data_IF_553108509823
#
_entry.id   IF_553108509823
#
_cell.length_a   1.000
_cell.length_b   1.000
_cell.length_c   1.000
_cell.angle_alpha   90.00
_cell.angle_beta   90.00
_cell.angle_gamma   90.00
#
_symmetry.space_group_name_H-M   'P 1'
#
loop_
_entity.id
_entity.type
_entity.pdbx_description
1 polymer ?
#
# COMPACT_ATOMS: atom_id res chain seq x y z
N UNK A 1 26.61 1.77 -27.42
CA UNK A 1 25.25 2.34 -27.50
C UNK A 1 24.29 1.83 -26.47
N UNK A 2 24.41 2.20 -25.12
CA UNK A 2 23.38 1.86 -24.42
C UNK A 2 22.16 2.55 -24.59
N UNK A 3 21.62 1.50 -24.25
CA UNK A 3 19.70 1.79 -24.41
C UNK A 3 19.34 1.91 -23.28
N UNK A 4 18.86 3.18 -22.52
CA UNK A 4 18.22 3.62 -21.21
C UNK A 4 16.78 2.42 -21.57
N UNK A 5 16.76 1.68 -20.41
CA UNK A 5 15.95 0.79 -20.18
C UNK A 5 14.49 1.36 -19.25
N UNK A 6 14.53 2.50 -18.90
CA UNK A 6 13.56 3.20 -18.27
C UNK A 6 12.46 4.09 -19.39
N UNK A 7 13.11 4.07 -20.15
CA UNK A 7 11.92 5.03 -21.17
C UNK A 7 10.30 3.95 -21.36
N UNK A 8 10.23 2.77 -21.00
CA UNK A 8 9.86 1.68 -21.29
C UNK A 8 8.93 1.19 -20.55
N UNK A 9 8.74 1.64 -19.56
CA UNK A 9 7.41 1.13 -17.97
C UNK A 9 6.57 3.05 -18.85
N UNK A 10 6.73 4.12 -19.42
CA UNK A 10 6.03 5.38 -20.09
C UNK A 10 5.92 5.55 -21.54
N UNK A 11 6.63 4.39 -22.42
CA UNK A 11 6.47 4.97 -23.81
C UNK A 11 6.70 3.39 -24.38
N UNK A 12 5.67 3.20 -25.11
CA UNK A 12 6.08 2.25 -25.78
C UNK A 12 6.89 1.55 -26.70
N UNK A 13 7.30 0.47 -26.24
CA UNK A 13 8.93 -0.36 -26.72
C UNK A 13 8.98 -0.44 -28.38
N UNK A 14 9.28 0.34 -29.23
CA UNK A 14 10.14 0.19 -30.71
C UNK A 14 10.97 -0.61 -30.65
N UNK A 15 10.64 -1.54 -31.22
CA UNK A 15 11.57 -2.67 -31.84
C UNK A 15 12.20 -2.46 -33.22
N UNK A 16 13.34 -1.89 -32.81
CA UNK A 16 13.79 -1.93 -34.58
C UNK A 16 14.72 -3.73 -34.94
N UNK A 17 13.68 -3.99 -35.78
CA UNK A 17 14.34 -5.28 -36.36
C UNK A 17 14.52 -4.99 -37.72
N UNK A 18 16.21 -5.00 -37.96
CA UNK A 18 16.14 -4.96 -39.05
C UNK A 18 15.78 -6.69 -40.01
N UNK A 19 14.80 -6.46 -40.95
CA UNK A 19 14.79 -7.56 -41.43
C UNK A 19 14.31 -6.92 -43.21
N UNK A 20 15.10 -6.74 -43.98
CA UNK A 20 14.45 -6.57 -45.59
C UNK A 20 13.37 -7.96 -45.92
N UNK A 21 12.72 -7.02 -46.35
CA UNK A 21 11.57 -8.17 -47.70
C UNK A 21 10.41 -8.44 -47.17
N UNK A 22 9.49 -7.71 -46.82
CA UNK A 22 7.79 -8.40 -46.64
C UNK A 22 7.23 -7.04 -47.27
N UNK A 23 6.19 -6.82 -48.10
CA UNK A 23 5.39 -5.79 -48.47
C UNK A 23 3.80 -6.43 -47.50
N UNK A 24 3.72 -5.40 -46.63
CA UNK A 24 2.68 -4.91 -46.38
C UNK A 24 2.63 -4.61 -44.59
N UNK A 25 2.86 -3.30 -44.13
CA UNK A 25 2.83 -2.56 -42.93
C UNK A 25 1.57 -2.87 -42.13
N UNK A 26 1.62 -3.81 -41.46
CA UNK A 26 0.90 -3.91 -40.33
C UNK A 26 1.37 -3.04 -39.03
N UNK A 27 0.15 -2.11 -38.96
CA UNK A 27 0.28 -1.35 -37.67
C UNK A 27 0.83 -2.26 -36.18
N UNK A 28 1.80 -2.26 -35.84
CA UNK A 28 1.93 -2.62 -34.33
C UNK A 28 1.39 -1.86 -33.57
N UNK A 29 -0.03 -1.75 -32.64
CA UNK A 29 -1.10 -1.15 -32.00
C UNK A 29 -0.06 -1.19 -30.59
N UNK A 30 0.61 0.01 -30.45
CA UNK A 30 1.47 -0.44 -28.90
C UNK A 30 0.02 -0.51 -28.10
N UNK A 31 0.48 -1.74 -27.57
CA UNK A 31 -0.15 -2.09 -26.33
C UNK A 31 -0.42 -0.87 -25.18
N UNK A 32 -1.56 -0.35 -24.75
CA UNK A 32 -1.92 0.46 -24.16
C UNK A 32 -1.28 0.33 -22.75
N UNK A 33 -0.40 1.16 -22.24
CA UNK A 33 0.30 1.26 -20.84
C UNK A 33 -0.47 1.23 -20.03
N UNK A 34 -0.86 0.06 -18.87
CA UNK A 34 -1.86 -0.38 -17.65
C UNK A 34 -1.54 1.13 -16.68
N UNK A 35 -3.03 1.37 -16.82
CA UNK A 35 -3.06 2.70 -15.86
C UNK A 35 -4.02 2.28 -14.75
N UNK A 36 -3.09 2.77 -13.47
CA UNK A 36 -3.71 2.51 -12.45
C UNK A 36 -3.14 3.43 -10.90
N UNK A 37 -4.16 3.39 -9.77
CA UNK A 37 -4.20 4.52 -8.73
C UNK A 37 -1.99 4.44 -8.39
N UNK A 38 -1.31 5.29 -9.01
CA UNK A 38 -0.34 5.32 -7.94
C UNK A 38 -0.32 5.49 -6.83
N UNK A 39 0.46 5.15 -5.94
CA UNK A 39 0.16 5.38 -4.18
C UNK A 39 1.54 6.51 -4.19
N UNK A 40 0.97 8.03 -3.74
CA UNK A 40 1.42 8.76 -3.86
C UNK A 40 1.42 8.81 -2.15
N UNK A 41 2.79 9.95 -1.89
CA UNK A 41 3.31 9.94 -0.51
C UNK A 41 3.58 11.48 0.18
N UNK A 42 3.53 11.84 1.42
CA UNK A 42 4.00 13.10 1.72
C UNK A 42 5.19 12.62 2.64
N UNK A 43 6.79 13.16 2.13
CA UNK A 43 7.77 12.85 3.02
C UNK A 43 7.65 13.90 4.70
N UNK A 44 7.39 13.18 4.97
CA UNK A 44 7.55 14.20 6.46
C UNK A 44 9.10 14.78 7.23
N UNK A 45 9.00 16.01 7.66
CA UNK A 45 10.62 16.27 8.11
C UNK A 45 10.47 15.60 9.55
N UNK A 46 11.38 15.06 9.94
CA UNK A 46 11.33 14.57 11.71
C UNK A 46 10.62 14.47 12.57
N UNK A 47 10.49 15.07 13.15
CA UNK A 47 9.30 15.23 14.23
C UNK A 47 8.62 16.47 13.78
N UNK A 48 8.49 17.49 12.90
CA UNK A 48 7.89 18.29 12.43
C UNK A 48 6.54 18.31 11.66
N UNK A 49 5.66 19.09 12.02
CA UNK A 49 4.38 19.30 11.65
C UNK A 49 4.22 19.38 9.53
N UNK A 50 6.38 19.45 8.99
CA UNK A 50 6.11 19.70 7.95
C UNK A 50 6.53 18.65 6.90
N UNK A 51 6.27 18.88 5.43
CA UNK A 51 6.49 17.56 4.14
C UNK A 51 7.51 18.30 3.69
N UNK A 52 8.10 17.83 2.69
CA UNK A 52 8.55 17.90 1.80
C UNK A 52 7.85 18.82 0.38
N UNK A 53 8.23 19.80 -0.05
CA UNK A 53 7.15 21.01 -0.82
C UNK A 53 7.93 21.05 -1.55
N UNK A 54 7.41 20.95 -3.14
CA UNK A 54 8.72 21.67 -3.98
C UNK A 54 7.44 22.38 -5.14
N UNK A 55 7.72 23.47 -5.07
CA UNK A 55 7.08 24.70 -6.05
C UNK A 55 8.36 25.13 -7.57
N UNK A 56 7.91 24.65 -8.48
CA UNK A 56 8.93 25.37 -9.58
C UNK A 56 9.85 24.48 -9.69
N UNK A 57 10.80 24.73 -9.14
CA UNK A 57 12.22 24.01 -8.80
C UNK A 57 13.11 24.18 -7.82
N UNK A 58 12.04 25.32 -7.04
CA UNK A 58 12.37 24.82 -5.51
C UNK A 58 12.13 24.26 -4.34
N UNK A 59 12.98 23.24 -3.59
CA UNK A 59 12.53 22.83 -2.37
C UNK A 59 12.55 23.53 -1.07
N UNK A 60 11.42 23.08 -0.34
CA UNK A 60 11.59 23.62 1.08
C UNK A 60 10.40 22.64 2.02
N UNK A 61 10.51 23.11 2.85
CA UNK A 61 9.44 22.14 3.57
C UNK A 61 7.99 23.48 4.46
N UNK A 62 7.16 22.59 4.22
CA UNK A 62 5.61 23.28 4.56
C UNK A 62 4.92 21.99 5.41
N UNK A 63 4.31 22.90 6.05
CA UNK A 63 2.99 22.55 7.36
C UNK A 63 1.95 22.03 5.84
N UNK A 64 1.19 20.34 6.30
CA UNK A 64 0.53 20.41 5.14
C UNK A 64 -0.54 21.14 4.37
N UNK A 65 -0.44 21.49 3.60
CA UNK A 65 -1.71 22.28 2.60
C UNK A 65 -2.54 21.39 1.85
N UNK A 66 -2.33 19.99 1.36
CA UNK A 66 -3.20 19.46 0.47
C UNK A 66 -2.78 19.38 -0.87
N UNK A 67 -2.33 20.39 -1.20
CA UNK A 67 -1.70 20.65 -2.55
C UNK A 67 -0.98 19.88 -3.21
N UNK A 68 -0.85 19.48 -4.18
CA UNK A 68 0.20 18.40 -5.10
C UNK A 68 1.20 18.85 -5.60
N UNK A 69 1.79 19.87 -4.64
CA UNK A 69 3.00 20.25 -4.66
C UNK A 69 4.15 19.68 -3.28
N UNK A 70 2.95 18.91 -2.37
CA UNK A 70 3.30 18.01 -1.24
C UNK A 70 3.72 17.03 -1.40
N UNK A 71 3.35 16.14 -2.68
CA UNK A 71 2.70 15.04 -2.94
C UNK A 71 3.59 14.30 -4.02
N UNK A 72 4.24 13.02 -3.57
CA UNK A 72 5.50 12.49 -4.14
C UNK A 72 5.29 10.54 -4.39
N UNK A 73 5.86 10.65 -5.33
CA UNK A 73 6.16 8.75 -5.87
C UNK A 73 7.20 8.51 -5.69
N UNK A 74 7.47 7.10 -5.00
CA UNK A 74 8.55 6.35 -5.45
C UNK A 74 8.46 5.76 -6.06
N UNK A 75 9.75 5.70 -7.46
CA UNK A 75 9.82 5.02 -8.41
C UNK A 75 11.29 3.99 -7.96
N UNK A 76 10.72 2.37 -8.27
CA UNK A 76 11.83 1.38 -8.00
C UNK A 76 12.72 1.86 -9.14
N UNK A 77 13.67 1.51 -8.91
CA UNK A 77 14.68 1.81 -10.11
C UNK A 77 15.43 0.07 -9.86
N UNK A 78 15.89 -0.59 -9.01
CA UNK A 78 16.92 -1.84 -8.94
C UNK A 78 17.05 -1.83 -7.15
N UNK A 79 17.69 -2.59 -6.69
CA UNK A 79 17.38 -3.08 -4.97
C UNK A 79 18.03 -1.85 -4.47
N UNK A 80 17.41 -1.54 -3.58
CA UNK A 80 17.35 -0.19 -2.52
C UNK A 80 17.64 1.02 -3.07
N UNK A 81 17.36 1.25 -4.71
CA UNK A 81 17.94 2.49 -5.54
C UNK A 81 16.36 2.71 -5.84
N UNK A 82 16.14 4.06 -6.06
CA UNK A 82 14.46 4.92 -6.21
C UNK A 82 14.86 6.07 -6.62
N UNK A 83 14.07 6.54 -7.96
CA UNK A 83 13.34 7.85 -8.00
C UNK A 83 12.44 8.29 -7.10
N UNK A 84 12.81 9.80 -6.90
CA UNK A 84 11.83 10.52 -5.98
C UNK A 84 10.87 11.50 -6.84
N UNK A 85 9.58 11.52 -7.39
CA UNK A 85 8.88 11.93 -8.34
C UNK A 85 8.11 13.11 -7.75
N UNK A 86 7.83 14.28 -8.05
CA UNK A 86 6.86 15.06 -7.39
C UNK A 86 5.52 14.84 -8.57
N UNK A 87 4.34 14.17 -7.86
CA UNK A 87 3.47 14.27 -8.81
C UNK A 87 2.91 15.18 -9.55
N UNK A 88 2.94 16.47 -8.71
CA UNK A 88 2.43 17.62 -9.73
C UNK A 88 2.79 17.79 -11.43
N UNK A 89 4.01 17.68 -11.64
CA UNK A 89 5.02 17.23 -13.21
C UNK A 89 5.73 16.64 -13.57
N UNK A 90 5.63 15.06 -12.49
CA UNK A 90 6.76 14.54 -12.72
C UNK A 90 8.34 14.40 -13.09
N UNK A 91 8.71 15.94 -12.56
CA UNK A 91 10.50 15.93 -12.17
C UNK A 91 10.82 15.10 -11.02
N UNK A 92 11.69 14.44 -10.70
CA UNK A 92 12.72 14.33 -10.24
C UNK A 92 13.56 14.72 -9.14
N UNK A 93 13.08 14.17 -7.88
CA UNK A 93 14.09 15.07 -6.86
C UNK A 93 15.58 14.74 -7.03
N UNK A 94 16.51 15.97 -7.44
CA UNK A 94 17.84 15.94 -7.96
C UNK A 94 19.17 16.82 -7.23
N UNK A 95 19.88 16.57 -7.09
CA UNK A 95 21.15 17.24 -6.53
C UNK A 95 21.94 17.83 -7.67
N UNK A 96 22.31 18.87 -7.24
CA UNK A 96 22.97 19.99 -8.28
C UNK A 96 24.03 20.54 -6.92
N UNK A 97 25.22 20.58 -7.33
CA UNK A 97 26.25 21.29 -6.73
C UNK A 97 25.94 21.49 -5.07
N UNK A 98 24.99 20.14 -4.56
CA UNK A 98 25.24 20.07 -3.04
C UNK A 98 23.76 20.45 -2.27
N UNK A 99 22.93 21.05 -3.53
CA UNK A 99 21.48 21.29 -3.34
C UNK A 99 20.47 20.61 -3.64
N UNK A 100 19.67 20.38 -3.09
CA UNK A 100 18.03 19.98 -3.84
C UNK A 100 17.55 20.48 -4.45
N UNK A 101 16.92 19.86 -5.67
CA UNK A 101 16.26 20.88 -6.38
C UNK A 101 15.18 19.54 -7.27
N UNK A 102 13.94 20.50 -8.67
CA UNK A 102 13.29 19.21 -9.49
C UNK A 102 14.05 19.17 -10.91
N UNK A 103 14.44 18.39 -11.59
CA UNK A 103 14.71 18.50 -12.77
C UNK A 103 14.44 17.13 -13.25
N UNK A 104 13.89 17.61 -14.99
CA UNK A 104 13.41 16.21 -16.24
C UNK A 104 13.99 15.15 -15.37
N UNK A 105 13.57 14.07 -15.67
CA UNK A 105 14.31 12.94 -15.85
C UNK A 105 15.36 13.04 -16.90
N UNK A 106 17.05 12.52 -16.58
CA UNK A 106 17.71 12.81 -17.21
C UNK A 106 18.58 11.47 -17.07
N UNK A 107 18.51 10.24 -16.04
CA UNK A 107 18.95 8.84 -15.89
C UNK A 107 20.40 9.17 -15.04
N UNK A 108 20.62 9.59 -14.13
CA UNK A 108 21.76 10.51 -14.02
C UNK A 108 21.46 9.73 -11.95
N UNK A 109 22.78 9.98 -11.58
CA UNK A 109 22.91 9.61 -10.71
C UNK A 109 22.33 10.12 -9.22
N UNK A 110 22.73 11.91 -9.86
CA UNK A 110 22.20 12.72 -8.92
C UNK A 110 20.71 12.36 -8.62
N UNK A 111 20.02 12.10 -9.38
CA UNK A 111 18.12 11.54 -9.41
C UNK A 111 18.07 10.76 -8.74
N UNK A 112 19.17 9.37 -8.12
CA UNK A 112 19.00 8.28 -8.07
C UNK A 112 18.92 8.33 -6.26
N UNK A 113 18.36 7.70 -5.18
CA UNK A 113 18.22 7.48 -4.13
C UNK A 113 18.45 6.26 -3.15
N UNK A 114 19.06 5.74 -2.04
CA UNK A 114 19.01 5.11 -1.12
C UNK A 114 17.69 5.49 -0.09
N UNK A 115 16.62 4.70 0.36
CA UNK A 115 15.95 4.81 1.44
C UNK A 115 15.86 3.75 2.04
N UNK A 116 16.45 4.02 3.11
CA UNK A 116 16.74 2.79 4.49
C UNK A 116 16.25 3.33 5.74
N UNK A 117 15.94 2.70 6.26
CA UNK A 117 14.59 2.86 7.94
C UNK A 117 15.93 2.86 8.72
N UNK A 118 15.67 3.93 9.36
CA UNK A 118 17.11 3.98 10.91
C UNK A 118 16.40 4.13 11.73
N UNK A 119 15.61 4.22 11.85
CA UNK A 119 14.62 4.15 13.27
C UNK A 119 13.25 3.20 13.04
N UNK A 120 13.17 2.47 14.13
CA UNK A 120 11.92 1.54 14.52
C UNK A 120 10.99 2.06 15.27
N UNK A 121 10.05 1.89 15.00
CA UNK A 121 8.60 2.16 16.16
C UNK A 121 8.78 0.72 17.06
N UNK A 122 7.63 0.69 18.11
CA UNK A 122 7.85 -0.51 18.96
C UNK A 122 7.35 -1.81 18.66
N UNK A 123 6.95 -1.82 17.49
CA UNK A 123 6.41 -3.22 16.86
C UNK A 123 7.65 -3.91 15.63
N UNK A 124 8.38 -2.47 16.01
CA UNK A 124 10.10 -3.03 14.65
C UNK A 124 9.71 -2.97 13.57
N UNK A 125 8.09 -1.42 12.85
CA UNK A 125 8.03 -1.33 11.35
C UNK A 125 9.55 0.56 11.60
N UNK A 126 9.46 0.78 10.36
CA UNK A 126 10.72 1.98 10.15
C UNK A 126 9.72 3.11 10.27
N UNK A 127 9.88 3.92 11.44
CA UNK A 127 9.04 4.71 11.69
C UNK A 127 10.02 6.18 10.75
N UNK A 128 11.37 6.09 10.95
CA UNK A 128 12.15 7.25 10.03
C UNK A 128 12.66 6.49 9.06
N UNK A 129 13.23 6.81 8.09
CA UNK A 129 14.24 6.42 6.74
C UNK A 129 15.04 8.10 6.79
N UNK A 130 16.63 7.43 6.05
CA UNK A 130 16.96 8.17 5.76
C UNK A 130 17.34 8.03 4.28
N UNK A 131 17.40 9.05 3.28
CA UNK A 131 17.07 9.00 1.91
C UNK A 131 18.89 9.47 1.84
N UNK A 132 19.39 8.85 0.74
CA UNK A 132 20.68 9.05 0.67
C UNK A 132 21.44 8.84 -0.51
N UNK A 133 21.72 10.40 -1.49
CA UNK A 133 21.90 10.41 -2.98
C UNK A 133 23.09 9.43 -3.44
N UNK A 134 22.44 8.74 -4.06
CA UNK A 134 23.63 7.40 -4.75
C UNK A 134 25.16 8.00 -5.44
N UNK A 135 24.77 9.50 -6.00
CA UNK A 135 26.28 10.18 -6.67
C UNK A 135 26.97 10.24 -5.27
N UNK A 136 26.53 11.46 -4.44
CA UNK A 136 27.28 12.10 -3.39
C UNK A 136 27.62 10.84 -2.09
N UNK A 137 26.54 9.91 -1.88
CA UNK A 137 26.82 9.01 -0.74
C UNK A 137 26.28 9.79 0.55
N UNK A 138 25.13 11.18 0.46
CA UNK A 138 25.21 11.98 0.91
C UNK A 138 23.76 11.83 1.47
N UNK A 139 23.22 12.04 2.68
CA UNK A 139 21.98 12.18 3.27
C UNK A 139 21.32 12.96 3.07
N UNK A 140 19.96 13.74 2.26
CA UNK A 140 18.82 14.52 2.05
C UNK A 140 19.04 14.92 3.48
N UNK A 141 19.38 16.77 3.67
CA UNK A 141 19.28 17.04 4.48
C UNK A 141 18.64 18.32 4.53
N UNK A 142 17.75 18.89 5.48
CA UNK A 142 16.76 19.98 5.90
C UNK A 142 17.39 21.03 6.62
N UNK A 143 17.27 22.00 6.01
CA UNK A 143 17.81 23.57 6.96
C UNK A 143 16.52 24.27 7.48
N UNK A 144 16.45 24.27 8.84
CA UNK A 144 15.17 24.48 9.85
C UNK A 144 15.74 26.24 9.18
N UNK A 145 16.78 27.32 9.59
CA UNK A 145 16.80 28.60 9.43
C UNK A 145 16.78 28.75 7.79
N UNK A 146 17.26 28.07 6.78
CA UNK A 146 17.12 28.67 5.81
C UNK A 146 15.88 28.22 4.49
N UNK A 147 15.06 26.88 5.30
CA UNK A 147 14.14 26.04 4.83
C UNK A 147 14.31 25.69 3.10
N UNK A 148 15.39 24.98 3.55
CA UNK A 148 16.15 24.18 2.11
C UNK A 148 16.41 22.82 2.35
N UNK A 149 16.53 22.54 1.49
CA UNK A 149 17.13 20.72 1.48
C UNK A 149 18.63 20.98 0.49
N UNK A 150 19.45 20.24 1.06
CA UNK A 150 20.58 19.80 0.45
C UNK A 150 21.28 18.82 1.15
N UNK A 151 22.37 18.41 0.25
CA UNK A 151 23.02 17.04 0.84
C UNK A 151 24.24 17.14 2.03
N UNK A 152 24.43 16.30 2.82
CA UNK A 152 25.91 16.43 3.93
C UNK A 152 25.81 14.70 4.56
N UNK A 153 27.30 14.99 5.27
CA UNK A 153 27.70 13.37 5.86
C UNK A 153 25.68 13.19 7.04
N UNK A 154 25.69 11.77 6.92
CA UNK A 154 24.44 11.39 7.67
C UNK A 154 25.03 11.15 9.23
N UNK A 155 24.44 11.95 10.23
CA UNK A 155 24.64 12.48 11.34
C UNK A 155 23.82 11.66 12.27
N UNK A 156 22.49 10.83 11.94
CA UNK A 156 21.50 10.71 12.62
C UNK A 156 20.23 12.10 13.42
N UNK A 157 20.87 13.36 12.89
CA UNK A 157 20.60 14.49 13.33
C UNK A 157 18.40 13.66 12.70
N UNK A 158 17.76 15.03 13.39
CA UNK A 158 16.03 14.84 13.11
C UNK A 158 15.69 15.57 11.90
N UNK A 159 16.65 16.56 11.06
CA UNK A 159 16.80 16.75 9.82
C UNK A 159 17.18 15.93 8.76
N UNK A 160 17.58 14.50 8.86
CA UNK A 160 17.96 14.43 8.40
C UNK A 160 17.12 12.68 8.30
N UNK A 161 16.10 12.66 8.99
CA UNK A 161 15.10 11.87 8.80
C UNK A 161 13.57 11.90 8.93
N UNK A 162 13.30 11.12 7.86
CA UNK A 162 11.86 11.67 6.54
C UNK A 162 11.19 10.27 7.71
N UNK A 163 10.06 10.73 7.76
CA UNK A 163 8.43 10.04 7.29
C UNK A 163 8.08 9.66 6.26
N UNK A 164 7.55 8.30 6.03
CA UNK A 164 6.65 8.01 4.81
C UNK A 164 5.78 7.99 4.47
N UNK A 165 4.18 8.95 4.31
CA UNK A 165 3.00 8.80 5.04
C UNK A 165 2.24 8.88 3.72
N UNK A 166 1.66 7.63 3.53
CA UNK A 166 0.55 7.46 2.34
C UNK A 166 -0.11 8.60 2.00
N UNK A 167 -0.48 9.23 1.04
CA UNK A 167 -1.52 10.44 0.75
C UNK A 167 -2.80 9.70 0.81
N UNK A 168 -3.66 10.13 1.47
CA UNK A 168 -5.21 9.53 1.45
C UNK A 168 -5.08 8.42 2.67
N UNK A 169 -4.01 8.00 3.27
CA UNK A 169 -4.77 7.21 4.62
C UNK A 169 -4.57 8.11 6.03
N UNK A 170 -5.44 7.58 6.35
CA UNK A 170 -6.11 8.01 7.52
C UNK A 170 -5.94 7.07 8.53
N UNK A 171 -6.72 7.39 9.78
CA UNK A 171 -7.07 6.14 10.75
C UNK A 171 -5.74 5.70 11.57
N UNK A 172 -6.21 4.32 12.10
CA UNK A 172 -5.14 3.81 12.79
C UNK A 172 -3.92 2.63 11.57
N UNK A 173 -4.18 2.90 10.61
CA UNK A 173 -3.17 2.04 9.77
C UNK A 173 -1.94 3.40 9.29
N UNK A 174 -2.64 4.64 9.48
CA UNK A 174 -1.59 5.95 9.53
C UNK A 174 -0.41 6.00 10.42
N UNK A 175 0.61 6.75 9.94
CA UNK A 175 1.65 7.33 11.07
C UNK A 175 0.18 7.64 12.69
N UNK A 176 0.50 7.39 13.47
CA UNK A 176 -0.31 7.90 14.70
C UNK A 176 0.48 7.71 15.96
N UNK A 177 -0.02 8.58 16.81
CA UNK A 177 0.41 8.66 18.44
C UNK A 177 -0.51 7.07 18.88
N UNK A 178 -0.01 6.77 19.73
CA UNK A 178 -1.04 5.51 20.58
C UNK A 178 -0.22 5.79 22.02
N UNK A 179 -0.86 4.90 23.35
CA UNK A 179 -0.29 4.73 24.31
C UNK A 179 1.27 4.62 24.47
N UNK A 180 1.31 3.45 23.70
CA UNK A 180 3.19 3.20 23.88
C UNK A 180 4.19 3.88 23.00
N UNK A 181 3.15 4.55 22.32
CA UNK A 181 4.75 5.73 21.67
C UNK A 181 4.00 5.77 20.14
N UNK A 182 4.75 6.47 19.39
CA UNK A 182 4.70 6.68 17.97
C UNK A 182 4.26 5.04 17.46
N UNK A 183 3.48 5.08 16.40
CA UNK A 183 3.29 4.40 15.37
C UNK A 183 3.74 4.48 13.93
N UNK A 184 4.18 3.88 13.22
CA UNK A 184 4.49 3.90 11.85
C UNK A 184 3.12 3.68 10.52
N UNK A 185 2.89 4.32 9.08
CA UNK A 185 2.02 4.17 9.12
C UNK A 185 2.08 3.23 8.06
N UNK A 186 1.55 2.39 7.34
CA UNK A 186 1.34 1.79 6.40
C UNK A 186 1.97 2.34 5.17
N UNK A 187 2.55 1.53 4.46
CA UNK A 187 3.43 1.65 2.97
C UNK A 187 3.73 0.38 2.31
N UNK A 188 2.97 -0.50 2.76
CA UNK A 188 2.43 -1.80 1.87
C UNK A 188 4.11 -2.17 0.87
N UNK A 189 3.72 -2.03 -0.46
CA UNK A 189 4.93 -2.65 -1.22
C UNK A 189 5.49 -0.82 -1.90
N UNK A 190 5.30 0.31 -1.26
CA UNK A 190 5.81 1.47 -1.66
C UNK A 190 7.61 0.69 -2.06
N UNK A 191 8.51 0.37 -1.44
CA UNK A 191 9.94 -0.11 -1.53
C UNK A 191 9.91 -0.41 -2.18
N UNK A 192 9.06 -1.53 -3.17
CA UNK A 192 9.39 -2.96 -4.14
C UNK A 192 9.48 -2.17 -5.41
N UNK A 193 9.46 -3.14 -6.36
CA UNK A 193 9.23 -3.57 -7.96
C UNK A 193 7.57 -3.40 -7.97
N UNK A 194 7.01 -2.49 -9.46
CA UNK A 194 5.83 -2.99 -9.61
C UNK A 194 5.41 -4.22 -10.12
N UNK A 195 4.98 -5.27 -10.88
CA UNK A 195 4.69 -6.12 -11.02
C UNK A 195 2.98 -6.28 -11.83
N UNK A 196 2.70 -6.26 -13.08
CA UNK A 196 1.36 -6.34 -13.40
C UNK A 196 1.24 -7.62 -13.83
N UNK A 197 0.01 -8.22 -13.16
CA UNK A 197 -0.36 -9.66 -13.15
C UNK A 197 -2.36 -9.63 -13.81
N UNK A 198 -1.97 -10.42 -14.71
CA UNK A 198 -3.68 -10.69 -15.70
C UNK A 198 -3.64 -12.32 -15.68
N UNK A 199 -3.05 -13.65 -14.36
CA UNK A 199 -3.47 -14.40 -14.84
C UNK A 199 -3.98 -14.52 -13.06
N UNK A 200 -4.31 -15.54 -12.71
CA UNK A 200 -4.63 -16.41 -11.63
C UNK A 200 -2.66 -16.32 -10.80
N UNK A 201 -1.92 -17.48 -11.57
CA UNK A 201 -1.14 -18.00 -11.30
C UNK A 201 -0.37 -16.82 -11.18
N UNK A 202 0.03 -15.47 -11.95
CA UNK A 202 0.56 -14.94 -11.73
C UNK A 202 0.57 -13.65 -10.72
N UNK A 203 -0.70 -13.84 -10.17
CA UNK A 203 -0.82 -13.08 -8.09
C UNK A 203 -1.19 -14.00 -7.90
N UNK A 204 -0.75 -14.99 -7.32
CA UNK A 204 -0.06 -16.07 -6.32
C UNK A 204 1.03 -15.94 -6.41
N UNK A 205 2.11 -16.32 -7.67
CA UNK A 205 3.25 -15.82 -7.34
C UNK A 205 3.88 -14.92 -6.70
N UNK A 206 3.44 -13.68 -7.21
CA UNK A 206 4.09 -12.70 -6.88
C UNK A 206 3.04 -12.43 -5.24
N UNK A 207 1.92 -12.66 -4.73
CA UNK A 207 1.56 -12.63 -3.28
C UNK A 207 2.50 -13.55 -2.78
N UNK A 208 3.22 -14.28 -2.86
CA UNK A 208 3.99 -15.23 -2.03
C UNK A 208 5.32 -14.62 -2.32
N UNK A 209 6.15 -13.55 -3.11
CA UNK A 209 7.17 -13.28 -3.18
C UNK A 209 7.75 -12.87 -1.92
N UNK A 210 9.25 -12.67 -1.25
CA UNK A 210 9.51 -12.14 0.58
C UNK A 210 9.62 -10.91 0.20
N UNK A 211 10.03 -10.59 -1.27
CA UNK A 211 9.97 -8.65 -1.15
C UNK A 211 9.33 -7.84 -1.04
N UNK A 212 9.34 -6.75 -0.85
CA UNK A 212 8.22 -5.74 -1.03
C UNK A 212 7.82 -5.67 -2.72
N UNK A 213 6.39 -5.43 -2.61
CA UNK A 213 5.92 -5.35 -4.01
C UNK A 213 4.78 -4.70 -4.38
N UNK A 214 4.78 -3.67 -5.15
CA UNK A 214 3.33 -3.43 -5.90
C UNK A 214 3.08 -4.41 -6.95
N UNK A 215 1.79 -4.86 -6.63
CA UNK A 215 1.11 -5.87 -7.68
C UNK A 215 -0.06 -5.33 -8.29
N UNK A 216 -0.42 -4.91 -9.58
CA UNK A 216 -1.30 -4.40 -10.27
C UNK A 216 -1.77 -5.65 -11.05
N UNK A 217 -2.88 -5.29 -10.67
CA UNK A 217 -4.19 -6.26 -10.82
C UNK A 217 -4.66 -5.89 -12.58
N UNK A 218 -4.51 -6.18 -13.66
CA UNK A 218 -5.08 -6.09 -15.17
C UNK A 218 -5.38 -7.51 -15.31
N UNK A 219 -6.72 -7.49 -15.06
CA UNK A 219 -7.86 -8.52 -15.71
C UNK A 219 -8.99 -8.54 -14.51
N UNK A 220 -9.85 -9.91 -15.20
CA UNK A 220 -11.20 -10.93 -14.35
C UNK A 220 -10.21 -11.87 -14.25
N UNK A 221 -9.85 -11.85 -12.59
CA UNK A 221 -9.20 -13.36 -11.95
C UNK A 221 -10.31 -13.97 -11.42
N UNK A 222 -10.59 -15.24 -11.92
CA UNK A 222 -11.36 -16.22 -11.01
C UNK A 222 -10.49 -17.21 -10.31
N UNK A 223 -10.68 -16.90 -8.90
CA UNK A 223 -9.69 -17.44 -7.81
C UNK A 223 -10.72 -19.41 -7.87
N UNK A 224 -11.43 -19.50 -8.42
CA UNK A 224 -12.59 -20.99 -8.58
C UNK A 224 -11.87 -21.71 -7.27
N UNK A 225 -12.46 -20.82 -6.17
CA UNK A 225 -12.58 -21.59 -4.82
C UNK A 225 -10.98 -22.49 -4.03
N UNK A 226 -10.05 -21.51 -4.86
CA UNK A 226 -8.32 -21.61 -4.42
C UNK A 226 -8.88 -21.68 -2.46
N UNK A 227 -8.13 -22.24 -1.98
CA UNK A 227 -8.89 -22.27 -0.39
C UNK A 227 -6.86 -20.91 0.03
N UNK A 228 -7.17 -20.04 0.92
CA UNK A 228 -6.33 -19.85 1.77
C UNK A 228 -4.94 -19.19 0.61
N UNK A 229 -5.60 -18.11 -0.01
CA UNK A 229 -4.20 -17.51 -0.80
C UNK A 229 -3.28 -16.76 0.17
N UNK A 230 -2.13 -16.63 0.42
CA UNK A 230 -1.57 -15.80 1.64
C UNK A 230 -0.78 -14.42 0.79
N UNK A 231 -1.13 -13.57 1.54
CA UNK A 231 -1.00 -12.12 1.04
C UNK A 231 0.49 -11.99 2.08
N UNK A 232 1.37 -11.90 1.49
CA UNK A 232 2.82 -11.63 2.43
C UNK A 232 3.28 -10.41 2.31
N UNK A 233 4.18 -9.96 3.50
CA UNK A 233 4.55 -9.07 4.14
C UNK A 233 4.80 -7.81 3.18
N UNK A 234 4.62 -6.82 3.45
CA UNK A 234 4.95 -5.74 2.61
C UNK A 234 4.65 -5.57 0.80
N UNK A 235 3.48 -5.85 0.84
CA UNK A 235 2.39 -5.94 -0.25
C UNK A 235 1.92 -4.87 -0.46
N UNK A 236 1.62 -4.30 -2.06
CA UNK A 236 0.24 -3.55 -1.95
C UNK A 236 -0.12 -4.00 -3.48
N UNK A 237 -1.67 -4.56 -3.22
CA UNK A 237 -2.26 -5.23 -4.10
C UNK A 237 -3.11 -3.89 -5.10
N UNK A 238 -2.84 -3.70 -6.16
CA UNK A 238 -3.85 -2.81 -6.62
C UNK A 238 -4.41 -2.66 -7.61
N UNK A 239 -5.59 -2.01 -7.92
CA UNK A 239 -6.34 -2.83 -9.68
C UNK A 239 -6.29 -1.33 -10.59
N UNK A 240 -5.76 -2.23 -11.85
CA UNK A 240 -6.18 -1.47 -13.02
C UNK A 240 -7.06 -0.63 -13.12
N UNK A 241 -7.22 0.60 -13.72
CA UNK A 241 -8.90 1.27 -14.29
C UNK A 241 -9.27 0.23 -14.99
N UNK A 242 -10.91 -0.20 -14.52
CA UNK A 242 -10.98 -0.61 -15.11
C UNK A 242 -11.25 -2.42 -15.61
N UNK A 243 -10.37 -2.70 -15.23
CA UNK A 243 -10.03 -4.34 -15.27
C UNK A 243 -9.59 -4.54 -13.82
N UNK A 244 -9.88 -5.09 -12.56
CA UNK A 244 -9.35 -5.25 -11.74
C UNK A 244 -10.42 -6.17 -10.70
N UNK A 245 -10.82 -7.06 -11.60
CA UNK A 245 -11.48 -7.69 -10.59
C UNK A 245 -11.24 -9.04 -9.80
N UNK A 246 -11.23 -9.28 -8.93
CA UNK A 246 -10.89 -10.87 -8.27
C UNK A 246 -12.25 -11.12 -8.09
N UNK A 247 -12.55 -12.66 -8.33
CA UNK A 247 -13.89 -13.47 -7.94
C UNK A 247 -13.75 -14.35 -7.06
N UNK A 248 -14.53 -14.80 -6.09
CA UNK A 248 -14.17 -16.09 -5.50
C UNK A 248 -12.63 -16.02 -4.55
N UNK A 249 -12.07 -15.40 -4.18
CA UNK A 249 -10.60 -15.54 -3.39
C UNK A 249 -10.88 -15.53 -2.24
N UNK A 250 -10.10 -16.32 -1.54
CA UNK A 250 -9.43 -16.20 0.31
C UNK A 250 -8.81 -16.00 0.05
N UNK A 251 -8.41 -14.64 0.39
CA UNK A 251 -6.95 -14.18 0.39
C UNK A 251 -7.01 -14.35 2.24
N UNK A 252 -5.41 -14.81 3.10
CA UNK A 252 -5.11 -14.08 4.41
C UNK A 252 -3.92 -14.05 4.02
N UNK A 253 -3.64 -13.31 5.64
CA UNK A 253 -2.54 -12.72 6.05
C UNK A 253 -1.76 -13.65 6.87
N UNK A 254 -1.69 -15.29 6.98
CA UNK A 254 -0.97 -16.01 7.69
C UNK A 254 -1.03 -17.13 7.08
N UNK A 255 -0.33 -18.33 7.39
CA UNK A 255 0.39 -19.39 6.40
C UNK A 255 -0.15 -19.95 6.60
N UNK A 256 -0.83 -20.87 7.93
CA UNK A 256 -1.69 -21.55 8.28
C UNK A 256 -2.97 -21.64 9.38
N UNK A 257 -3.78 -22.05 10.01
CA UNK A 257 -4.74 -21.81 10.76
C UNK A 257 -3.80 -22.16 12.40
N UNK A 258 -3.46 -20.90 13.06
CA UNK A 258 -2.84 -21.45 14.14
C UNK A 258 -2.29 -22.65 14.54
N UNK A 259 -1.38 -22.72 13.29
CA UNK A 259 0.14 -23.57 14.00
C UNK A 259 1.15 -22.92 14.42
N UNK A 260 1.74 -23.66 15.13
CA UNK A 260 2.92 -23.34 15.77
C UNK A 260 4.06 -22.97 14.42
N UNK A 261 4.70 -21.42 14.57
CA UNK A 261 5.59 -21.15 13.47
C UNK A 261 4.65 -20.22 12.41
N UNK A 262 3.10 -20.10 12.94
CA UNK A 262 2.30 -19.29 12.27
C UNK A 262 2.72 -17.77 11.97
N UNK A 263 3.51 -16.97 10.72
CA UNK A 263 3.62 -15.46 10.93
C UNK A 263 2.87 -15.13 10.27
N UNK A 264 2.18 -14.00 10.89
CA UNK A 264 1.12 -13.17 10.38
C UNK A 264 2.00 -12.22 9.02
N UNK A 265 1.59 -11.88 8.63
CA UNK A 265 1.61 -10.68 7.15
C UNK A 265 1.65 -9.68 7.49
N UNK A 266 2.46 -8.34 7.74
CA UNK A 266 2.26 -7.29 8.10
C UNK A 266 2.30 -5.97 6.81
N UNK A 267 2.06 -4.65 6.87
CA UNK A 267 2.40 -3.65 6.33
C UNK A 267 1.22 -4.00 4.80
N UNK A 268 0.24 -4.21 5.02
CA UNK A 268 -0.78 -4.22 3.38
C UNK A 268 -1.15 -3.61 3.72
N UNK A 269 -1.74 -3.13 1.59
CA UNK A 269 -2.34 -2.08 1.51
C UNK A 269 -2.77 -2.69 0.04
N UNK A 270 -4.22 -2.85 -0.06
CA UNK A 270 -5.53 -3.29 -0.99
C UNK A 270 -6.36 -2.19 -1.51
N UNK A 271 -6.12 -1.96 -2.64
CA UNK A 271 -6.43 -0.86 -3.19
C UNK A 271 -7.22 -0.87 -4.46
N UNK A 272 -8.59 -0.26 -5.04
CA UNK A 272 -8.82 -0.52 -6.18
C UNK A 272 -9.23 -1.83 -6.35
N UNK A 273 -9.74 -2.74 -6.12
CA UNK A 273 -10.44 -3.92 -6.16
C UNK A 273 -11.59 -4.22 -6.34
N UNK A 274 -12.53 -4.74 -7.40
CA UNK A 274 -13.54 -5.01 -7.45
C UNK A 274 -13.26 -6.46 -7.39
N UNK A 275 -13.70 -7.21 -5.60
CA UNK A 275 -14.08 -8.13 -5.11
C UNK A 275 -15.18 -9.23 -5.47
N UNK A 276 -15.60 -10.04 -6.53
CA UNK A 276 -16.78 -10.81 -6.45
C UNK A 276 -17.22 -11.89 -5.49
N UNK A 277 -18.21 -12.04 -4.84
CA UNK A 277 -18.50 -13.52 -4.17
C UNK A 277 -19.44 -13.97 -5.21
N UNK A 278 -19.40 -15.11 -5.97
CA UNK A 278 -20.27 -15.34 -6.96
C UNK A 278 -20.58 -16.99 -6.20
N UNK A 279 -19.55 -17.92 -5.43
CA UNK A 279 -19.92 -19.26 -5.29
C UNK A 279 -19.40 -19.55 -4.08
N UNK A 280 -19.86 -18.79 -2.76
CA UNK A 280 -19.51 -18.36 -1.90
C UNK A 280 -20.12 -18.61 -0.30
N UNK A 281 -21.25 -20.00 -0.40
CA UNK A 281 -21.27 -20.16 0.78
C UNK A 281 -20.21 -20.38 1.87
N UNK A 282 -19.94 -19.66 3.13
CA UNK A 282 -18.91 -19.84 3.74
C UNK A 282 -17.44 -19.35 3.83
N UNK A 283 -17.43 -18.27 2.85
CA UNK A 283 -16.29 -17.48 2.50
C UNK A 283 -15.74 -16.71 3.11
N UNK A 284 -14.93 -16.16 3.63
CA UNK A 284 -14.00 -14.79 3.54
C UNK A 284 -13.47 -14.50 2.57
N UNK A 285 -13.60 -13.03 1.96
CA UNK A 285 -13.12 -12.97 0.89
C UNK A 285 -11.52 -12.27 1.11
N UNK A 286 -11.69 -11.54 2.36
CA UNK A 286 -10.43 -11.21 3.04
C UNK A 286 -10.18 -11.16 4.65
N UNK A 287 -9.05 -12.27 4.56
CA UNK A 287 -9.06 -13.14 6.70
C UNK A 287 -7.78 -12.22 6.84
N UNK A 288 -7.88 -11.21 7.87
CA UNK A 288 -6.91 -10.35 8.43
C UNK A 288 -6.38 -11.08 9.78
N UNK A 289 -5.19 -12.00 9.73
CA UNK A 289 -5.50 -13.23 10.80
C UNK A 289 -3.97 -12.57 11.63
N UNK A 290 -4.37 -11.86 12.41
CA UNK A 290 -3.37 -11.46 13.60
C UNK A 290 -2.10 -9.93 13.18
N UNK A 291 -2.65 -9.98 12.12
CA UNK A 291 -2.03 -9.14 11.03
C UNK A 291 -1.79 -7.70 11.64
N UNK A 292 -0.72 -6.68 11.11
CA UNK A 292 -1.14 -5.45 11.74
C UNK A 292 -0.62 -4.53 10.53
N UNK A 293 -0.57 -2.74 10.34
CA UNK A 293 -0.38 -2.34 9.45
C UNK A 293 -1.39 -2.89 8.16
N UNK A 294 -2.76 -2.54 7.81
CA UNK A 294 -2.97 -3.16 6.79
C UNK A 294 -4.35 -1.92 6.60
N UNK A 295 -4.43 -1.58 5.55
CA UNK A 295 -5.07 -0.43 4.43
C UNK A 295 -5.92 -1.29 3.28
N UNK A 296 -6.98 -1.23 3.60
CA UNK A 296 -8.22 -1.79 2.32
C UNK A 296 -8.85 -0.07 2.41
N UNK A 297 -8.89 0.18 0.71
CA UNK A 297 -9.13 1.35 0.28
C UNK A 297 -9.79 1.24 -1.42
N UNK A 298 -10.57 2.47 -0.93
CA UNK A 298 -11.43 2.56 -2.50
C UNK A 298 -12.00 0.66 -3.50
N UNK A 299 -12.09 -0.46 -2.68
CA UNK A 299 -12.65 -1.31 -2.90
C UNK A 299 -14.15 -1.92 -3.57
N UNK A 300 -14.01 -1.88 -4.36
CA UNK A 300 -15.90 -2.74 -4.06
C UNK A 300 -16.36 -4.57 -3.37
N UNK A 301 -16.66 -4.83 -3.04
CA UNK A 301 -17.37 -6.04 -2.40
C UNK A 301 -18.31 -6.31 -2.82
N UNK A 302 -18.93 -7.02 -3.75
CA UNK A 302 -20.30 -7.33 -4.20
C UNK A 302 -20.90 -9.36 -4.03
N UNK A 303 -21.85 -9.63 -3.62
CA UNK A 303 -21.68 -10.83 -4.04
C UNK A 303 -23.33 -10.59 -4.96
N UNK A 304 -23.02 -11.71 -5.68
CA UNK A 304 -24.11 -12.01 -6.32
C UNK A 304 -25.22 -12.88 -5.27
N UNK A 305 -25.09 -13.53 -4.43
CA UNK A 305 -25.89 -14.58 -3.45
C UNK A 305 -26.56 -13.97 -2.70
N UNK A 306 -27.68 -14.82 -2.62
CA UNK A 306 -29.03 -14.61 -1.60
C UNK A 306 -28.09 -13.92 -0.21
N UNK A 307 -29.24 -12.77 0.24
CA UNK A 307 -29.12 -12.12 1.52
C UNK A 307 -29.11 -13.06 2.71
N UNK A 308 -29.54 -14.33 2.57
CA UNK A 308 -29.75 -15.47 3.48
C UNK A 308 -29.38 -15.73 4.86
N UNK A 309 -29.67 -15.55 6.00
CA UNK A 309 -29.01 -15.70 7.31
C UNK A 309 -27.93 -16.89 7.57
N UNK A 310 -28.22 -17.44 6.72
CA UNK A 310 -27.17 -19.29 6.49
C UNK A 310 -26.04 -19.22 5.77
N UNK A 311 -25.60 -17.93 4.91
CA UNK A 311 -24.69 -17.47 4.57
C UNK A 311 -23.49 -17.00 5.77
N UNK A 312 -23.00 -17.89 5.91
CA UNK A 312 -22.02 -17.51 6.97
C UNK A 312 -20.62 -16.72 6.47
N UNK A 313 -20.21 -16.78 5.58
CA UNK A 313 -18.98 -16.04 4.68
C UNK A 313 -19.20 -15.00 5.21
N UNK A 314 -17.54 -13.93 4.70
CA UNK A 314 -17.95 -12.29 5.49
C UNK A 314 -16.73 -11.79 3.84
N UNK A 315 -17.30 -10.40 3.66
CA UNK A 315 -16.39 -9.60 3.12
C UNK A 315 -14.86 -9.75 3.95
N UNK A 316 -14.60 -9.36 4.89
CA UNK A 316 -13.28 -8.98 5.86
C UNK A 316 -13.77 -9.67 7.07
N UNK A 317 -12.77 -10.19 7.71
CA UNK A 317 -12.70 -11.11 9.15
C UNK A 317 -11.40 -10.48 9.32
N UNK A 318 -11.01 -9.72 10.90
CA UNK A 318 -10.37 -9.69 11.14
C UNK A 318 -10.13 -10.45 12.74
N UNK A 319 -9.71 -11.30 12.61
CA UNK A 319 -9.55 -12.36 13.72
C UNK A 319 -8.22 -12.08 14.02
N UNK A 320 -8.38 -13.21 15.17
CA UNK A 320 -7.29 -13.77 16.33
C UNK A 320 -7.16 -15.47 16.65
N UNK A 321 -6.34 -15.96 16.26
CA UNK A 321 -5.75 -17.93 16.60
C UNK A 321 -6.70 -17.94 18.18
N UNK A 322 -7.30 -19.02 18.20
CA UNK A 322 -7.38 -19.70 19.85
C UNK A 322 -6.22 -20.01 20.10
N UNK A 323 -5.07 -20.05 19.10
CA UNK A 323 -3.54 -20.62 20.09
C UNK A 323 -3.09 -19.26 19.97
N UNK A 324 -2.61 -18.91 21.19
CA UNK A 324 -1.64 -17.62 21.54
C UNK A 324 -0.13 -17.94 20.47
N UNK A 325 -0.63 -16.55 19.31
CA UNK A 325 0.76 -16.15 19.01
C UNK A 325 0.56 -14.99 20.12
N UNK A 326 2.31 -15.03 20.37
CA UNK A 326 2.72 -13.65 21.09
C UNK A 326 3.06 -13.03 20.60
N UNK A 327 3.20 -11.52 20.91
CA UNK A 327 4.07 -10.11 20.68
C UNK A 327 5.65 -10.45 21.08
N UNK A 328 6.11 -9.53 20.89
CA UNK A 328 7.46 -8.78 21.39
C UNK A 328 7.02 -8.94 23.01
N UNK A 329 5.94 -8.79 23.50
CA UNK A 329 5.88 -8.09 25.15
C UNK A 329 4.82 -9.32 25.52
N UNK A 330 5.28 -10.45 25.12
CA UNK A 330 4.34 -11.64 25.58
C UNK A 330 2.99 -11.76 25.53
N UNK A 331 2.65 -10.73 24.77
CA UNK A 331 0.88 -10.33 23.98
C UNK A 331 0.37 -11.28 23.50
N UNK A 332 -1.07 -12.04 23.20
CA UNK A 332 -1.68 -12.70 22.28
C UNK A 332 -1.43 -11.77 21.15
N UNK A 333 -1.22 -11.49 19.84
CA UNK A 333 -1.07 -10.81 18.98
C UNK A 333 -2.70 -11.08 18.14
N UNK A 334 -3.21 -9.61 18.20
CA UNK A 334 -4.32 -9.62 17.60
C UNK A 334 -3.57 -8.92 16.19
N UNK A 335 -5.01 -8.62 15.21
CA UNK A 335 -5.10 -7.69 14.21
C UNK A 335 -5.11 -6.36 14.67
N UNK A 336 -4.06 -5.35 14.60
CA UNK A 336 -3.85 -3.95 14.66
C UNK A 336 -4.18 -3.07 13.65
N UNK A 337 -3.92 -1.98 13.71
CA UNK A 337 -3.48 -0.44 13.15
C UNK A 337 -4.22 -0.81 11.75
N UNK A 338 -5.46 -1.23 11.83
CA UNK A 338 -6.46 -1.42 10.15
C UNK A 338 -6.91 -0.17 10.00
N UNK A 339 -7.19 0.22 8.81
CA UNK A 339 -8.09 1.14 8.26
C UNK A 339 -8.80 0.24 7.14
N UNK A 340 -10.11 0.67 7.24
CA UNK A 340 -10.94 0.31 5.96
C UNK A 340 -11.49 1.53 5.80
N UNK A 341 -11.41 2.36 4.76
CA UNK A 341 -11.82 3.85 3.81
C UNK A 341 -11.82 3.19 2.57
N UNK A 342 -13.33 4.45 2.38
CA UNK A 342 -13.70 4.60 0.77
C UNK A 342 -14.17 3.52 0.30
N UNK A 343 -14.60 2.51 1.11
CA UNK A 343 -14.83 0.71 0.38
C UNK A 343 -16.30 0.99 0.23
N UNK A 344 -16.87 -0.20 -1.02
CA UNK A 344 -18.31 -0.19 -1.47
C UNK A 344 -18.41 -1.24 -0.99
N UNK A 345 -19.38 -2.19 0.07
CA UNK A 345 -19.91 -3.06 0.37
C UNK A 345 -21.26 -3.35 0.08
N UNK A 346 -21.44 -4.36 -0.79
CA UNK A 346 -22.62 -4.57 -1.47
C UNK A 346 -23.51 -6.36 -1.36
N UNK A 347 -24.67 -6.09 -0.86
CA UNK A 347 -25.75 -7.41 -1.05
C UNK A 347 -25.23 -8.29 -0.15
N UNK A 348 -24.93 -8.58 0.80
CA UNK A 348 -24.44 -9.46 1.60
C UNK A 348 -24.77 -9.36 2.89
N UNK A 349 -25.18 -10.45 4.11
CA UNK A 349 -25.77 -10.69 4.90
C UNK A 349 -25.12 -10.58 6.16
N UNK A 350 -23.30 -10.94 6.05
CA UNK A 350 -22.42 -10.46 7.03
C UNK A 350 -21.30 -10.25 6.34
N UNK A 351 -20.78 -8.93 6.89
CA UNK A 351 -19.71 -8.13 5.98
C UNK A 351 -18.81 -8.09 6.64
N UNK A 352 -18.50 -6.99 7.89
CA UNK A 352 -17.14 -7.22 8.29
C UNK A 352 -17.20 -7.49 9.63
N UNK A 353 -16.29 -8.30 10.10
CA UNK A 353 -16.28 -8.30 11.91
C UNK A 353 -14.96 -8.18 12.22
N UNK A 354 -14.78 -7.70 13.26
CA UNK A 354 -13.26 -7.90 13.95
C UNK A 354 -13.30 -7.80 15.67
N UNK A 355 -12.43 -7.92 16.01
CA UNK A 355 -12.19 -8.66 17.57
C UNK A 355 -13.17 -9.69 18.28
N UNK A 356 -13.68 -10.76 17.70
CA UNK A 356 -14.39 -11.78 17.89
C UNK A 356 -13.75 -12.60 18.89
N UNK A 357 -13.19 -12.87 19.45
CA UNK A 357 -12.41 -14.23 20.04
C UNK A 357 -11.84 -14.20 21.38
N UNK A 358 -11.21 -13.74 22.03
CA UNK A 358 -10.63 -13.17 23.26
C UNK A 358 -10.59 -11.87 23.74
N UNK A 359 -10.93 -11.54 25.00
CA UNK A 359 -11.87 -11.08 25.59
C UNK A 359 -10.57 -10.21 26.44
N UNK A 360 -9.10 -10.44 26.80
CA UNK A 360 -8.34 -9.64 27.98
C UNK A 360 -7.42 -8.84 27.35
N UNK A 361 -7.02 -9.60 25.38
CA UNK A 361 -5.68 -8.82 25.09
C UNK A 361 -5.93 -8.51 24.20
N UNK A 362 -7.22 -8.36 23.28
CA UNK A 362 -7.16 -8.01 22.02
C UNK A 362 -7.02 -6.40 21.67
N UNK A 363 -6.45 -6.05 21.13
CA UNK A 363 -6.25 -4.57 21.03
C UNK A 363 -7.43 -3.98 19.72
N UNK A 364 -7.07 -4.56 18.86
CA UNK A 364 -7.81 -4.54 17.60
C UNK A 364 -8.36 -3.13 17.00
N UNK A 365 -7.11 -2.21 16.87
CA UNK A 365 -7.42 -0.90 16.76
C UNK A 365 -7.85 -0.82 15.05
N UNK A 366 -9.57 -0.63 14.79
CA UNK A 366 -9.58 -0.48 13.82
C UNK A 366 -10.18 0.90 12.99
N UNK A 367 -9.97 1.88 12.18
CA UNK A 367 -11.09 2.68 11.46
C UNK A 367 -11.51 1.85 10.21
N UNK A 368 -13.01 3.00 10.45
CA UNK A 368 -14.03 2.18 9.23
C UNK A 368 -14.72 3.40 8.84
N UNK A 369 -14.20 4.20 7.94
CA UNK A 369 -14.71 5.37 7.34
C UNK A 369 -14.92 5.56 6.14
N UNK A 370 -15.79 6.43 5.56
CA UNK A 370 -16.26 6.96 4.39
C UNK A 370 -16.98 5.65 3.59
N UNK A 371 -16.92 4.26 4.01
CA UNK A 371 -17.97 3.19 3.57
C UNK A 371 -18.94 3.31 2.99
N UNK A 372 -19.40 2.86 1.85
CA UNK A 372 -20.85 2.83 1.81
C UNK A 372 -21.08 1.32 1.51
N UNK A 373 -22.28 1.31 2.88
CA UNK A 373 -22.87 -0.59 3.02
C UNK A 373 -24.03 -0.02 2.49
N UNK A 374 -24.50 -0.94 1.17
CA UNK A 374 -25.48 -1.02 0.12
C UNK A 374 -26.60 -2.26 0.16
N UNK A 375 -27.45 -2.20 0.73
CA UNK A 375 -28.14 -3.55 1.14
C UNK A 375 -27.42 -4.71 1.15
N UNK A 376 -26.52 -4.29 2.93
CA UNK A 376 -25.66 -5.37 3.45
C UNK A 376 -26.64 -4.97 4.64
N UNK A 377 -27.07 -6.20 5.29
CA UNK A 377 -28.12 -6.61 6.48
C UNK A 377 -27.14 -7.03 7.88
N UNK A 378 -25.97 -7.64 8.06
CA UNK A 378 -25.64 -7.42 9.24
C UNK A 378 -23.57 -7.21 9.04
N UNK A 379 -22.96 -6.61 10.46
CA UNK A 379 -22.08 -6.56 10.65
C UNK A 379 -21.59 -5.60 9.40
N UNK A 380 -21.73 -4.50 9.65
CA UNK A 380 -21.48 -3.14 8.93
C UNK A 380 -20.43 -2.07 9.78
N UNK A 381 -19.83 -2.44 10.31
CA UNK A 381 -19.12 -3.29 10.91
C UNK A 381 -19.73 -3.88 12.30
N UNK A 382 -18.81 -5.29 12.34
CA UNK A 382 -19.63 -6.05 13.89
C UNK A 382 -18.25 -5.92 14.64
N UNK A 383 -18.46 -5.24 15.84
CA UNK A 383 -17.31 -5.30 16.78
C UNK A 383 -17.27 -5.80 18.09
N UNK A 384 -16.70 -6.54 17.98
CA UNK A 384 -16.27 -7.73 19.60
C UNK A 384 -15.54 -6.93 20.07
N UNK A 385 -14.45 -7.46 20.39
CA UNK A 385 -13.33 -7.12 21.12
C UNK A 385 -12.44 -6.01 20.21
N UNK A 386 -12.14 -4.35 20.98
CA UNK A 386 -11.38 -3.61 20.00
C UNK A 386 -11.05 -2.15 20.64
N UNK A 387 -10.90 -1.31 19.93
CA UNK A 387 -11.06 0.04 19.55
C UNK A 387 -11.33 0.57 18.42
N UNK A 388 -12.32 0.59 18.00
CA UNK A 388 -12.96 1.23 16.56
C UNK A 388 -12.92 2.80 16.90
N UNK A 389 -12.83 3.29 15.46
CA UNK A 389 -12.83 4.80 14.91
C UNK A 389 -14.17 4.79 13.53
N UNK A 390 -15.40 4.85 14.17
CA UNK A 390 -16.30 4.70 12.64
C UNK A 390 -16.93 5.60 12.57
N UNK A 391 -16.65 6.54 11.24
CA UNK A 391 -17.36 7.59 10.83
C UNK A 391 -17.74 7.55 9.43
N UNK A 392 -18.34 8.39 9.31
CA UNK A 392 -18.75 9.35 8.06
C UNK A 392 -19.07 7.89 6.84
N UNK A 393 -19.41 6.88 7.12
CA UNK A 393 -20.07 5.99 6.93
C UNK A 393 -21.87 5.92 6.03
N UNK A 394 -21.88 5.66 4.89
CA UNK A 394 -23.43 5.55 4.24
C UNK A 394 -23.89 4.53 4.16
N UNK A 395 -25.21 4.38 4.53
CA UNK A 395 -26.05 3.32 5.05
C UNK A 395 -27.20 3.47 4.15
N UNK A 396 -27.16 2.08 2.95
CA UNK A 396 -28.38 2.16 2.11
C UNK A 396 -29.19 1.03 1.98
N UNK A 397 -30.36 0.82 1.37
CA UNK A 397 -30.97 -0.02 0.89
C UNK A 397 -31.14 -1.17 2.37
N UNK A 398 -31.92 -0.71 3.39
CA UNK A 398 -32.32 -1.71 4.54
C UNK A 398 -33.28 -2.11 4.38
N UNK A 399 -33.73 -3.44 4.71
CA UNK A 399 -34.90 -3.72 5.07
C UNK A 399 -35.50 -3.45 6.70
#
# INVERSE_FOLDING_TARGET
>A
MQISWKKECAVAMTAILCCSILPEWIPFSAAAAVSYPVQEIRIGVGDTDRNLFAENTTISAQTQTGSQNEKWSITYVQDGVYEIVQSANGALLTVQNGSCTLAADADQMEQRWNIVGVQNDFDGYALYYKIVNCKSNQALTFSPETNTFSTAAYTGAMEQKFKLNCDGLEGFAANCKVAEGEKAGTIGGLLGETVIVSTVADLKSALDRKEPLTIVVNGSLDMQKEFHTRIRDNKTLVGAYGNNRIQDCMFRTNNEYGKEGDEPSDNIIIRNIDFLAKNVNNRILINIWSSRNIWVDHCTFVSELNRGKDEVGKFIWLNTPYESYMDAKDRLRSPDYITLSYNIFRNRYWTVAYGTQNTETTRCRTSVMYNWWDQCVRRCPQIGNGIGHIYNNFYSGTD
#
